data_IF_753033716025
#
_entry.id   IF_753033716025
#
_cell.length_a   1.000
_cell.length_b   1.000
_cell.length_c   1.000
_cell.angle_alpha   90.00
_cell.angle_beta   90.00
_cell.angle_gamma   90.00
#
_symmetry.space_group_name_H-M   'P 1'
#
loop_
_entity.id
_entity.type
_entity.pdbx_description
1 polymer ?
#
# COMPACT_ATOMS: atom_id res chain seq x y z
N UNK A 1 6.14 -18.51 -11.82
CA UNK A 1 6.26 -18.25 -10.50
C UNK A 1 7.55 -17.79 -10.47
N UNK A 2 8.80 -18.16 -11.06
CA UNK A 2 9.96 -17.69 -10.79
C UNK A 2 10.51 -16.59 -11.33
N UNK A 3 10.09 -15.77 -12.56
CA UNK A 3 9.66 -14.19 -13.21
C UNK A 3 8.96 -13.33 -11.82
N UNK A 4 8.37 -13.91 -11.14
CA UNK A 4 7.55 -13.04 -10.08
C UNK A 4 8.16 -13.29 -9.17
N UNK A 5 8.80 -13.98 -8.59
CA UNK A 5 9.84 -14.16 -7.15
C UNK A 5 11.09 -13.29 -7.36
N UNK A 6 11.62 -13.34 -8.93
CA UNK A 6 12.98 -12.52 -9.63
C UNK A 6 12.54 -10.68 -9.36
N UNK A 7 11.56 -10.76 -9.79
CA UNK A 7 11.07 -9.20 -9.52
C UNK A 7 10.70 -8.89 -8.03
N UNK A 8 10.41 -9.76 -7.36
CA UNK A 8 9.45 -9.36 -5.71
C UNK A 8 11.33 -9.08 -4.90
N UNK A 9 11.99 -9.71 -5.38
CA UNK A 9 13.85 -9.52 -4.79
C UNK A 9 13.95 -9.09 -5.07
N UNK A 10 13.95 -8.12 -6.36
CA UNK A 10 14.60 -6.91 -6.74
C UNK A 10 14.25 -5.76 -6.07
N UNK A 11 12.36 -5.73 -5.70
CA UNK A 11 11.74 -4.54 -5.10
C UNK A 11 11.94 -4.52 -3.53
N UNK A 12 12.22 -6.05 -2.97
CA UNK A 12 11.92 -5.92 -1.40
C UNK A 12 13.67 -4.70 -0.99
N UNK A 13 13.27 -3.94 -0.05
CA UNK A 13 13.83 -2.82 0.61
C UNK A 13 13.12 -1.75 0.11
N UNK A 14 12.51 -1.93 -1.21
CA UNK A 14 12.59 -0.69 -1.94
C UNK A 14 10.88 -0.16 -2.70
N UNK A 15 9.82 -1.33 -1.69
CA UNK A 15 8.76 -0.51 -1.36
C UNK A 15 8.30 0.79 -1.45
N UNK A 16 9.11 1.26 0.12
CA UNK A 16 8.40 2.47 0.67
C UNK A 16 8.83 3.98 -0.25
N UNK A 17 9.98 3.56 -1.05
CA UNK A 17 10.63 4.60 -2.11
C UNK A 17 10.16 4.65 -3.28
N UNK A 18 8.83 4.00 -3.35
CA UNK A 18 8.53 4.09 -4.70
C UNK A 18 7.13 5.04 -4.45
N UNK A 19 6.75 4.95 -3.53
CA UNK A 19 5.98 6.50 -3.22
C UNK A 19 6.65 7.69 -3.15
N UNK A 20 5.80 8.90 -4.46
CA UNK A 20 6.04 10.28 -4.17
C UNK A 20 6.70 11.01 -2.97
N UNK A 21 7.37 12.04 -3.02
CA UNK A 21 7.44 12.37 -1.65
C UNK A 21 6.17 13.49 -1.43
N UNK A 22 5.93 13.62 -0.35
CA UNK A 22 4.51 13.80 0.21
C UNK A 22 3.92 15.32 -0.15
N UNK A 23 5.22 16.05 -0.28
CA UNK A 23 5.22 17.93 -0.73
C UNK A 23 4.77 17.92 -2.22
N UNK A 24 4.35 17.01 -3.15
CA UNK A 24 4.03 17.16 -4.42
C UNK A 24 2.46 17.60 -5.15
N UNK A 25 1.87 16.99 -3.99
CA UNK A 25 0.26 17.07 -4.44
C UNK A 25 -0.08 15.95 -5.49
N UNK A 26 0.96 15.05 -5.81
CA UNK A 26 0.51 14.66 -6.72
C UNK A 26 -0.33 13.09 -5.93
N UNK A 27 -1.27 12.41 -6.93
CA UNK A 27 -2.07 11.31 -6.36
C UNK A 27 -0.72 9.98 -6.50
N UNK A 28 -1.13 9.15 -5.52
CA UNK A 28 -0.32 8.09 -4.86
C UNK A 28 -0.84 6.76 -5.46
N UNK A 29 -2.16 6.52 -5.93
CA UNK A 29 -3.00 5.96 -6.49
C UNK A 29 -2.55 4.81 -7.54
N UNK A 30 -1.67 4.90 -7.99
CA UNK A 30 -0.86 4.29 -9.41
C UNK A 30 -0.11 3.45 -7.99
N UNK A 31 0.86 3.89 -6.83
CA UNK A 31 1.71 3.11 -6.26
C UNK A 31 0.79 2.15 -5.04
N UNK A 32 -0.37 2.66 -4.79
CA UNK A 32 -1.52 1.69 -4.32
C UNK A 32 -1.61 0.42 -5.55
N UNK A 33 -2.16 0.37 -6.33
CA UNK A 33 -2.47 -0.32 -7.08
C UNK A 33 -1.10 -1.18 -7.38
N UNK A 34 0.14 -0.73 -8.09
CA UNK A 34 1.05 -1.66 -8.13
C UNK A 34 1.32 -2.79 -7.04
N UNK A 35 1.11 -1.84 -5.88
CA UNK A 35 1.63 -2.85 -4.34
C UNK A 35 -0.19 -3.65 -4.20
N UNK A 36 -1.09 -3.38 -4.87
CA UNK A 36 -2.07 -4.52 -4.64
C UNK A 36 -1.87 -5.61 -5.96
N UNK A 37 -1.30 -5.37 -7.24
CA UNK A 37 -1.40 -6.07 -7.82
C UNK A 37 -0.17 -7.51 -7.81
N UNK A 38 1.43 -6.57 -6.90
CA UNK A 38 1.84 -7.47 -6.42
C UNK A 38 1.62 -8.14 -5.36
N UNK A 39 0.87 -8.07 -4.42
CA UNK A 39 -0.06 -8.43 -3.46
C UNK A 39 -0.64 -9.58 -3.61
N UNK A 40 -1.37 -9.69 -4.92
CA UNK A 40 -1.95 -10.75 -5.71
C UNK A 40 -1.20 -11.76 -6.08
N UNK A 41 -0.04 -11.84 -7.09
CA UNK A 41 0.68 -12.48 -6.92
C UNK A 41 1.65 -13.70 -5.81
N UNK A 42 1.37 -12.70 -4.87
CA UNK A 42 2.74 -13.27 -3.95
C UNK A 42 2.34 -14.08 -2.98
N UNK A 43 3.48 -14.92 -2.66
CA UNK A 43 3.19 -15.92 -1.31
C UNK A 43 2.72 -15.25 -0.17
N UNK A 44 2.43 -16.16 0.94
CA UNK A 44 2.02 -15.71 2.20
C UNK A 44 3.52 -15.11 2.76
N UNK A 45 4.20 -15.02 2.79
CA UNK A 45 5.74 -14.80 3.15
C UNK A 45 6.13 -13.33 2.48
N UNK A 46 6.23 -13.34 1.42
CA UNK A 46 5.90 -12.48 0.40
C UNK A 46 4.78 -11.13 0.69
N UNK A 47 3.65 -11.33 1.52
CA UNK A 47 2.72 -10.50 1.72
C UNK A 47 3.38 -9.99 3.15
N UNK A 48 3.67 -10.98 3.86
CA UNK A 48 4.07 -10.47 5.05
C UNK A 48 5.11 -9.25 4.94
N UNK A 49 5.90 -9.39 4.06
CA UNK A 49 6.98 -8.54 3.44
C UNK A 49 6.59 -7.20 3.14
N UNK A 50 5.60 -7.43 2.10
CA UNK A 50 4.71 -6.36 1.23
C UNK A 50 4.20 -4.92 2.77
N UNK A 51 3.37 -6.09 3.25
CA UNK A 51 2.88 -5.02 4.75
C UNK A 51 3.76 -4.49 5.74
N UNK A 52 4.85 -5.19 6.20
CA UNK A 52 5.97 -4.81 6.76
C UNK A 52 6.42 -3.86 6.64
N UNK A 53 7.03 -3.50 5.43
CA UNK A 53 7.87 -2.29 4.51
C UNK A 53 6.85 -1.22 4.15
N UNK A 54 5.47 -1.27 3.88
CA UNK A 54 4.43 -0.10 3.53
C UNK A 54 3.91 0.03 5.25
N UNK A 55 4.15 -0.66 6.09
CA UNK A 55 3.19 -0.23 6.94
C UNK A 55 3.09 0.70 7.72
N UNK A 56 4.23 1.96 7.54
CA UNK A 56 4.45 3.26 7.98
C UNK A 56 3.60 4.13 7.52
N UNK A 57 3.72 4.29 5.80
CA UNK A 57 2.98 4.63 5.15
C UNK A 57 1.42 4.64 4.78
N UNK A 58 1.07 3.09 5.21
CA UNK A 58 -0.36 3.06 5.61
C UNK A 58 -1.15 3.90 6.96
N UNK A 59 -0.01 4.19 8.11
CA UNK A 59 -0.39 4.81 8.83
C UNK A 59 -0.72 6.12 8.60
N UNK A 60 0.08 6.61 7.91
CA UNK A 60 0.36 8.17 7.46
C UNK A 60 -0.34 8.37 6.87
N UNK A 61 -0.35 7.71 5.63
CA UNK A 61 -1.89 7.68 5.06
C UNK A 61 -3.15 8.38 6.03
N UNK A 62 -3.77 7.09 6.45
CA UNK A 62 -4.94 7.26 7.29
C UNK A 62 -4.73 8.51 8.57
N UNK A 63 -3.39 8.66 8.93
CA UNK A 63 -3.50 10.02 9.75
C UNK A 63 -3.81 10.81 8.81
N UNK A 64 -3.12 11.59 7.51
CA UNK A 64 -3.15 12.54 6.68
C UNK A 64 -5.20 12.65 6.43
N UNK A 65 -5.45 11.60 6.32
CA UNK A 65 -7.06 11.42 5.87
C UNK A 65 -7.52 11.73 6.62
N UNK A 66 -7.38 11.39 7.91
CA UNK A 66 -8.47 12.07 9.06
C UNK A 66 -8.38 13.88 9.17
N UNK A 67 -7.40 14.47 8.79
CA UNK A 67 -6.75 15.62 8.64
C UNK A 67 -7.67 16.51 7.34
N UNK A 68 -8.05 15.67 6.29
CA UNK A 68 -8.36 16.40 5.49
C UNK A 68 -10.13 16.29 4.99
N UNK A 69 -11.05 17.38 4.01
CA UNK A 69 -12.02 17.08 3.64
C UNK A 69 -12.57 15.63 3.34
N UNK A 70 -14.21 15.36 3.84
CA UNK A 70 -14.47 13.84 3.83
C UNK A 70 -14.26 13.40 2.41
N UNK A 71 -14.52 14.35 1.37
CA UNK A 71 -13.89 14.03 0.40
C UNK A 71 -12.55 13.39 -0.07
N UNK A 72 -11.47 14.04 0.53
CA UNK A 72 -10.21 13.32 0.08
C UNK A 72 -9.93 12.69 1.21
N UNK A 73 -10.27 12.45 1.98
CA UNK A 73 -9.91 11.33 2.96
C UNK A 73 -10.82 10.55 2.66
N UNK A 74 -11.88 10.13 2.24
CA UNK A 74 -12.20 8.89 1.27
C UNK A 74 -11.32 8.67 0.22
N UNK A 75 -10.81 9.29 -0.21
CA UNK A 75 -9.60 9.14 -1.60
C UNK A 75 -8.91 8.40 -1.04
N UNK A 76 -8.13 9.02 -0.28
CA UNK A 76 -6.73 8.34 0.53
C UNK A 76 -7.16 6.82 1.58
N UNK A 77 -8.23 6.55 2.20
CA UNK A 77 -8.64 5.49 2.52
C UNK A 77 -8.67 4.37 1.38
N UNK A 78 -9.77 4.61 0.48
CA UNK A 78 -10.13 3.98 -0.69
C UNK A 78 -8.89 3.20 -1.24
N UNK A 79 -7.88 4.37 -1.34
CA UNK A 79 -6.24 3.54 -2.40
C UNK A 79 -5.77 2.65 -0.99
N UNK A 80 -5.44 2.96 0.35
CA UNK A 80 -4.95 1.83 1.28
C UNK A 80 -5.88 0.66 1.33
N UNK A 81 -7.21 0.63 1.26
CA UNK A 81 -8.23 -0.62 1.24
C UNK A 81 -7.74 -1.24 -0.25
N UNK A 82 -7.26 -0.76 -1.16
CA UNK A 82 -7.17 -1.77 -2.13
C UNK A 82 -6.34 -2.52 -2.33
N UNK A 83 -5.29 -2.35 -1.71
CA UNK A 83 -3.71 -2.84 -1.07
C UNK A 83 -4.31 -3.86 -0.27
N UNK A 84 -4.95 -3.52 0.91
CA UNK A 84 -5.56 -4.34 1.95
C UNK A 84 -6.61 -5.14 1.31
N UNK A 85 -7.60 -5.13 0.76
CA UNK A 85 -8.19 -5.69 0.10
C UNK A 85 -7.54 -7.22 -0.64
N UNK A 86 -6.48 -6.67 -1.57
CA UNK A 86 -5.49 -7.47 -2.40
C UNK A 86 -4.87 -8.71 -1.14
N UNK A 87 -4.89 -8.41 -0.45
CA UNK A 87 -3.88 -9.22 0.69
C UNK A 87 -5.26 -9.77 1.20
N UNK A 88 -6.47 -10.15 1.11
CA UNK A 88 -7.53 -10.55 1.77
C UNK A 88 -7.44 -9.71 3.01
N UNK A 89 -7.58 -8.74 3.38
CA UNK A 89 -7.30 -8.06 4.78
C UNK A 89 -8.33 -7.01 4.61
N UNK A 90 -9.22 -6.92 5.35
CA UNK A 90 -10.20 -5.94 5.63
C UNK A 90 -9.43 -4.75 6.35
N UNK A 91 -9.64 -3.61 5.56
CA UNK A 91 -9.07 -2.60 6.41
C UNK A 91 -10.04 -1.89 7.87
N UNK A 92 -11.52 -2.39 7.77
CA UNK A 92 -11.95 -2.07 8.84
C UNK A 92 -11.97 -2.70 10.38
N UNK A 93 -10.97 -3.63 9.80
CA UNK A 93 -10.06 -5.11 11.09
C UNK A 93 -9.37 -4.57 11.42
N UNK A 94 -8.40 -3.42 10.56
CA UNK A 94 -7.41 -2.34 11.67
C UNK A 94 -8.27 -1.85 12.61
N UNK A 95 -8.45 -2.13 13.44
CA UNK A 95 -9.26 -1.29 14.58
C UNK A 95 -7.56 -0.35 15.27
N UNK A 96 -7.38 1.19 15.00
CA UNK A 96 -6.73 2.02 15.58
C UNK A 96 -7.46 2.47 16.37
#
# INVERSE_FOLDING_TARGET
QELYNRLFNLLQNHFLPLFPPFNIGLDDMYVWQFLAAMAVGASTEQQHILVTEVRERVLETVMQASRLSADKASHKIANVNLFLNALGLDASQLKI
#
